data_IF_747825898279
#
_entry.id   IF_747825898279
#
_cell.length_a   1.000
_cell.length_b   1.000
_cell.length_c   1.000
_cell.angle_alpha   90.00
_cell.angle_beta   90.00
_cell.angle_gamma   90.00
#
_symmetry.space_group_name_H-M   'P 1'
#
loop_
_entity.id
_entity.type
_entity.pdbx_description
1 polymer ?
#
# COMPACT_ATOMS: atom_id res chain seq x y z
N UNK A 1 -30.02 -32.49 24.20
CA UNK A 1 -29.81 -31.04 24.50
C UNK A 1 -28.75 -30.92 24.33
N UNK A 2 -28.44 -30.09 23.31
CA UNK A 2 -27.32 -30.02 22.51
C UNK A 2 -26.12 -28.54 22.46
N UNK A 3 -25.06 -29.39 23.12
CA UNK A 3 -24.08 -27.97 23.08
C UNK A 3 -23.04 -28.07 22.76
N UNK A 4 -22.75 -28.48 21.60
CA UNK A 4 -21.30 -28.60 20.72
C UNK A 4 -20.53 -27.35 20.47
N UNK A 5 -21.67 -26.73 20.49
CA UNK A 5 -21.66 -24.78 19.79
C UNK A 5 -20.91 -24.19 21.05
N UNK A 6 -21.01 -24.65 22.32
CA UNK A 6 -20.47 -24.19 23.68
C UNK A 6 -18.69 -24.45 24.03
N UNK A 7 -18.42 -25.65 23.85
CA UNK A 7 -17.32 -26.40 23.47
C UNK A 7 -16.13 -25.88 22.35
N UNK A 8 -16.75 -25.62 21.24
CA UNK A 8 -16.30 -24.92 20.19
C UNK A 8 -15.79 -23.51 20.51
N UNK A 9 -16.62 -22.81 21.04
CA UNK A 9 -16.42 -21.32 21.61
C UNK A 9 -15.49 -21.29 22.81
N UNK A 10 -15.30 -22.19 23.70
CA UNK A 10 -14.20 -21.81 24.38
C UNK A 10 -13.36 -22.81 24.02
N UNK A 11 -13.15 -23.45 22.83
CA UNK A 11 -11.46 -23.92 22.49
C UNK A 11 -10.74 -22.62 21.88
N UNK A 12 -11.47 -21.91 20.86
CA UNK A 12 -11.23 -21.17 20.58
C UNK A 12 -10.81 -19.75 20.92
N UNK A 13 -11.25 -19.54 22.33
CA UNK A 13 -10.81 -18.46 23.20
C UNK A 13 -9.75 -19.04 23.59
N UNK A 14 -9.72 -20.02 24.00
CA UNK A 14 -8.31 -20.90 24.46
C UNK A 14 -7.42 -20.94 23.84
N UNK A 15 -7.63 -21.29 22.19
CA UNK A 15 -6.55 -21.20 20.87
C UNK A 15 -6.23 -19.54 20.60
N UNK A 16 -6.76 -18.35 21.01
CA UNK A 16 -6.52 -17.15 21.09
C UNK A 16 -5.90 -16.75 22.36
N UNK A 17 -6.05 -17.65 23.48
CA UNK A 17 -4.93 -17.35 24.79
C UNK A 17 -3.54 -17.98 24.53
N UNK A 18 -3.26 -18.79 23.68
CA UNK A 18 -2.20 -19.49 23.40
C UNK A 18 -1.72 -18.94 22.60
N UNK A 19 -1.61 -18.21 21.14
CA UNK A 19 -1.15 -17.29 20.49
C UNK A 19 -0.46 -16.23 20.30
N UNK A 20 -0.90 -15.42 22.04
CA UNK A 20 -0.08 -14.21 22.71
C UNK A 20 -1.06 -13.27 21.92
N UNK A 21 -1.69 -13.43 21.19
CA UNK A 21 -3.22 -12.10 21.22
C UNK A 21 -4.06 -12.17 21.92
N UNK A 22 -3.64 -11.43 22.99
CA UNK A 22 -4.79 -10.98 23.92
C UNK A 22 -5.58 -9.76 23.63
N UNK A 23 -7.21 -9.74 23.80
CA UNK A 23 -7.85 -8.47 23.63
C UNK A 23 -7.71 -7.63 23.99
N UNK A 24 -6.09 -7.35 24.86
CA UNK A 24 -5.45 -6.20 25.36
C UNK A 24 -4.56 -5.38 24.10
N UNK A 25 -4.39 -6.22 22.86
CA UNK A 25 -3.87 -5.91 21.68
C UNK A 25 -4.50 -4.66 21.26
N UNK A 26 -3.84 -3.43 21.67
CA UNK A 26 -4.15 -2.28 21.31
C UNK A 26 -2.81 -1.31 20.19
N UNK A 27 -3.10 -1.15 19.16
CA UNK A 27 -2.42 -0.76 17.96
C UNK A 27 -1.45 0.66 18.81
N UNK A 28 -2.03 1.60 19.41
CA UNK A 28 -1.50 2.77 19.92
C UNK A 28 -0.70 2.25 21.52
N UNK A 29 -0.55 1.00 22.33
CA UNK A 29 0.17 0.58 23.06
C UNK A 29 1.00 -0.78 23.02
N UNK A 30 0.76 -1.09 21.81
CA UNK A 30 1.57 -2.45 21.77
C UNK A 30 2.70 -2.03 20.96
N UNK A 31 2.03 -1.41 19.74
CA UNK A 31 3.30 -0.67 19.16
C UNK A 31 3.67 1.30 19.94
N UNK A 32 4.40 1.14 20.87
CA UNK A 32 5.01 2.52 21.27
C UNK A 32 5.65 2.74 20.06
N UNK A 33 5.73 4.40 20.12
CA UNK A 33 5.53 4.92 18.34
C UNK A 33 7.04 5.41 18.63
N UNK A 34 7.80 4.85 19.85
CA UNK A 34 9.11 4.76 19.75
C UNK A 34 9.95 3.89 18.83
N UNK A 35 9.03 2.91 18.23
CA UNK A 35 9.58 2.12 17.32
C UNK A 35 9.55 2.89 15.84
N UNK A 36 9.56 4.55 15.32
CA UNK A 36 9.56 5.46 14.36
C UNK A 36 10.47 6.01 14.73
N UNK A 37 11.36 6.26 15.52
CA UNK A 37 12.91 6.65 16.15
C UNK A 37 13.45 5.34 15.50
N UNK A 38 13.61 4.76 14.26
CA UNK A 38 14.19 4.71 13.60
C UNK A 38 14.70 5.71 12.37
N UNK A 39 15.69 6.39 12.70
CA UNK A 39 16.27 7.64 11.22
C UNK A 39 15.72 7.00 10.30
N UNK A 40 15.56 5.52 9.19
CA UNK A 40 15.65 5.10 8.32
C UNK A 40 13.98 5.54 7.81
N UNK A 41 13.19 6.18 8.52
CA UNK A 41 11.92 6.38 8.33
C UNK A 41 11.06 7.99 8.90
N UNK A 42 12.05 8.77 9.57
CA UNK A 42 12.36 10.01 9.37
C UNK A 42 11.47 10.74 8.32
N UNK A 43 10.21 11.38 8.48
CA UNK A 43 9.79 12.10 7.71
C UNK A 43 10.49 13.66 7.12
N UNK A 44 11.27 13.80 7.70
CA UNK A 44 12.53 14.81 7.44
C UNK A 44 13.32 14.41 6.12
N UNK A 45 13.47 13.63 5.76
CA UNK A 45 13.91 12.66 4.62
C UNK A 45 13.15 12.25 3.71
N UNK A 46 11.67 12.20 3.87
CA UNK A 46 11.07 12.06 2.54
C UNK A 46 11.68 11.41 1.14
N UNK A 47 12.19 12.23 0.99
CA UNK A 47 13.16 11.82 -0.47
C UNK A 47 14.16 10.67 -0.14
N UNK A 48 15.11 10.67 0.64
CA UNK A 48 15.92 9.79 0.83
C UNK A 48 15.24 8.58 1.43
N UNK A 49 13.92 8.40 2.03
CA UNK A 49 12.96 7.35 2.05
C UNK A 49 12.52 6.64 0.85
N UNK A 50 11.86 7.18 0.10
CA UNK A 50 11.33 7.04 -1.15
C UNK A 50 12.20 6.02 -2.06
N UNK A 51 13.80 6.55 -2.04
CA UNK A 51 14.27 6.07 -2.50
C UNK A 51 15.07 4.92 -2.01
N UNK A 52 15.09 4.78 -0.72
CA UNK A 52 15.61 3.15 -0.16
C UNK A 52 14.21 2.30 -0.40
N UNK A 53 13.13 3.08 -0.62
CA UNK A 53 12.01 2.16 -0.41
C UNK A 53 11.80 1.66 -1.85
N UNK A 54 12.13 2.53 -3.13
CA UNK A 54 12.07 1.61 -4.50
C UNK A 54 13.02 0.33 -4.35
N UNK A 55 14.39 0.73 -4.23
CA UNK A 55 15.34 -0.22 -4.46
C UNK A 55 15.23 -1.60 -3.38
N UNK A 56 14.37 -1.48 -2.61
CA UNK A 56 14.04 -2.56 -1.61
C UNK A 56 12.68 -3.67 -2.05
N UNK A 57 11.37 -2.67 -2.92
CA UNK A 57 10.00 -2.88 -3.48
C UNK A 57 10.85 -3.64 -4.99
N UNK A 58 11.46 -2.91 -5.35
CA UNK A 58 12.12 -3.70 -6.63
C UNK A 58 13.36 -5.09 -6.54
N UNK A 59 13.92 -5.01 -5.54
CA UNK A 59 14.88 -6.20 -5.22
C UNK A 59 13.90 -7.22 -4.78
N UNK A 60 12.85 -6.95 -3.80
CA UNK A 60 11.83 -7.99 -3.59
C UNK A 60 11.34 -8.74 -5.00
N UNK A 61 10.55 -7.56 -5.72
CA UNK A 61 9.97 -8.11 -6.80
C UNK A 61 10.53 -8.87 -7.61
N UNK A 62 11.92 -8.44 -7.63
CA UNK A 62 12.94 -9.23 -8.48
C UNK A 62 13.02 -10.78 -8.01
N UNK A 63 13.32 -10.73 -7.03
CA UNK A 63 13.66 -12.43 -6.14
C UNK A 63 12.70 -12.86 -5.89
N UNK A 64 11.35 -12.82 -6.17
CA UNK A 64 10.29 -13.29 -5.62
C UNK A 64 10.35 -14.50 -6.88
N UNK A 65 9.12 -15.86 -6.36
CA UNK A 65 9.33 -16.83 -8.04
C UNK A 65 8.17 -16.08 -8.28
N UNK A 66 7.91 -16.54 -9.64
CA UNK A 66 6.75 -16.26 -10.62
C UNK A 66 5.15 -16.53 -9.91
N UNK A 67 5.40 -17.86 -9.09
CA UNK A 67 4.06 -18.72 -8.79
C UNK A 67 3.68 -18.02 -7.44
N UNK A 68 4.41 -17.10 -6.79
CA UNK A 68 4.34 -16.24 -5.21
C UNK A 68 3.41 -15.22 -5.56
N UNK A 69 3.56 -14.66 -6.78
CA UNK A 69 2.72 -13.16 -7.28
C UNK A 69 1.23 -13.64 -6.97
N UNK A 70 0.97 -14.54 -7.19
CA UNK A 70 -0.67 -14.98 -7.17
C UNK A 70 -0.80 -15.56 -5.65
N UNK A 71 -0.30 -15.79 -4.94
CA UNK A 71 0.00 -15.71 -3.43
C UNK A 71 -1.25 -15.10 -2.34
N UNK A 72 -1.87 -15.47 -1.71
CA UNK A 72 -2.63 -14.66 -1.09
C UNK A 72 -2.92 -15.47 0.65
N UNK A 73 -2.70 -14.19 1.31
CA UNK A 73 -2.97 -15.07 2.95
C UNK A 73 -4.21 -15.34 3.67
N UNK A 74 -5.18 -14.87 2.79
CA UNK A 74 -6.77 -15.11 2.74
C UNK A 74 -7.89 -15.21 2.29
N UNK A 75 -8.68 -15.46 1.68
CA UNK A 75 -9.63 -15.05 0.85
C UNK A 75 -10.09 -13.52 1.48
N UNK A 76 -10.14 -12.85 0.73
CA UNK A 76 -10.72 -11.16 0.58
C UNK A 76 -9.25 -10.25 0.46
N UNK A 77 -8.19 -10.65 0.61
CA UNK A 77 -7.08 -10.19 0.94
C UNK A 77 -6.16 -10.19 -0.30
N UNK A 78 -5.34 -8.96 -0.85
CA UNK A 78 -4.63 -8.79 -2.17
C UNK A 78 -3.72 -9.39 -2.04
N UNK A 79 -3.38 -10.48 -3.43
CA UNK A 79 -2.55 -11.04 -4.17
C UNK A 79 -1.24 -10.02 -3.75
N UNK A 80 0.27 -10.82 -3.29
CA UNK A 80 1.23 -10.24 -4.09
C UNK A 80 1.26 -9.02 -5.37
N UNK A 81 0.83 -9.49 -6.63
CA UNK A 81 1.11 -8.86 -7.54
C UNK A 81 -0.12 -7.74 -7.51
N UNK A 82 -1.68 -7.89 -6.69
CA UNK A 82 -2.44 -7.17 -6.36
C UNK A 82 -1.67 -6.05 -5.20
N UNK A 83 -0.72 -5.88 -4.64
CA UNK A 83 -0.21 -5.30 -3.85
C UNK A 83 0.83 -4.53 -4.60
N UNK A 84 1.91 -4.95 -5.46
CA UNK A 84 2.28 -4.49 -6.61
C UNK A 84 2.49 -3.36 -7.43
N UNK A 85 1.24 -3.32 -7.58
CA UNK A 85 0.14 -2.53 -8.66
C UNK A 85 -0.58 -1.52 -7.75
N UNK A 86 -0.73 -2.10 -6.62
CA UNK A 86 -1.05 -0.91 -5.84
C UNK A 86 -0.27 0.04 -5.77
N UNK A 87 0.96 -0.40 -5.14
CA UNK A 87 2.11 0.75 -4.96
C UNK A 87 2.08 1.70 -5.87
N UNK A 88 2.36 0.94 -7.03
CA UNK A 88 2.40 1.69 -8.49
C UNK A 88 1.12 2.57 -8.81
N UNK A 89 0.01 2.26 -8.51
CA UNK A 89 -1.04 2.88 -8.76
C UNK A 89 -0.61 4.52 -7.58
N UNK A 90 -0.73 4.28 -6.46
CA UNK A 90 -0.42 5.81 -5.38
C UNK A 90 0.61 6.28 -5.67
N UNK A 91 1.89 5.99 -6.59
CA UNK A 91 3.16 6.53 -6.99
C UNK A 91 2.75 7.61 -8.05
N UNK A 92 1.54 7.04 -8.99
CA UNK A 92 1.24 7.84 -10.17
C UNK A 92 0.28 8.38 -10.13
N UNK A 93 -0.84 7.91 -9.34
CA UNK A 93 -1.74 8.95 -8.64
C UNK A 93 -1.57 10.26 -7.64
N UNK A 94 -0.74 9.73 -6.51
CA UNK A 94 -0.52 10.94 -6.18
C UNK A 94 0.02 12.30 -6.51
N UNK A 95 0.84 12.11 -6.95
CA UNK A 95 1.52 13.76 -7.94
C UNK A 95 0.26 14.04 -8.84
N UNK A 96 -0.23 13.21 -9.78
CA UNK A 96 -1.23 13.57 -10.42
C UNK A 96 -2.38 14.46 -9.66
N UNK A 97 -2.65 14.36 -8.59
CA UNK A 97 -3.58 14.89 -7.31
C UNK A 97 -2.80 16.21 -7.34
N UNK A 98 -1.59 16.34 -7.44
CA UNK A 98 -0.82 17.15 -7.50
C UNK A 98 -0.30 18.46 -8.22
N UNK A 99 -1.20 17.86 -9.71
CA UNK A 99 -1.35 18.76 -10.65
C UNK A 99 0.13 18.02 -11.86
N UNK A 100 1.24 17.20 -11.21
CA UNK A 100 2.10 16.36 -12.38
C UNK A 100 1.30 15.42 -12.92
N UNK A 101 0.84 15.64 -14.53
CA UNK A 101 0.28 14.61 -14.84
C UNK A 101 1.16 13.01 -15.06
N UNK A 102 0.68 11.88 -15.00
CA UNK A 102 1.21 10.85 -14.80
C UNK A 102 1.11 10.69 -16.26
N UNK A 103 2.31 9.32 -16.37
CA UNK A 103 2.59 9.13 -18.37
C UNK A 103 1.39 8.37 -18.84
N UNK A 104 0.82 8.61 -20.06
CA UNK A 104 -0.28 8.75 -20.40
C UNK A 104 -0.73 7.24 -20.71
N UNK A 105 -0.07 6.23 -20.86
CA UNK A 105 0.25 4.71 -21.09
C UNK A 105 -0.56 4.13 -19.38
N UNK A 106 -0.35 5.12 -18.29
CA UNK A 106 -0.97 4.36 -17.23
C UNK A 106 -2.45 4.85 -17.39
N UNK A 107 -2.96 5.62 -17.92
CA UNK A 107 -4.17 5.81 -17.79
C UNK A 107 -4.52 6.96 -16.65
N UNK A 108 -3.82 6.72 -15.98
CA UNK A 108 -4.04 7.68 -14.28
C UNK A 108 -4.69 9.28 -14.52
N UNK A 109 -5.63 9.66 -13.98
CA UNK A 109 -5.99 11.36 -13.79
C UNK A 109 -6.46 11.48 -12.52
N UNK A 110 -6.83 12.80 -12.32
CA UNK A 110 -7.24 13.36 -10.98
C UNK A 110 -8.46 12.63 -10.62
N UNK A 111 -9.02 11.68 -11.37
CA UNK A 111 -10.45 11.13 -10.84
C UNK A 111 -10.04 9.98 -10.64
N UNK A 112 -10.20 9.76 -9.21
CA UNK A 112 -9.96 8.32 -8.07
C UNK A 112 -10.66 7.18 -9.27
N UNK A 113 -11.24 7.00 -9.92
CA UNK A 113 -11.84 5.81 -10.42
C UNK A 113 -10.59 5.25 -11.13
N UNK A 114 -9.81 6.05 -12.00
CA UNK A 114 -8.67 5.36 -12.86
C UNK A 114 -7.94 5.21 -12.19
N UNK A 115 -7.50 5.72 -10.69
CA UNK A 115 -6.40 4.81 -9.97
C UNK A 115 -7.18 3.19 -9.68
N UNK A 116 -8.41 2.99 -9.47
CA UNK A 116 -8.95 1.87 -9.42
C UNK A 116 -8.78 1.31 -10.54
N UNK A 117 -9.18 1.43 -11.81
CA UNK A 117 -8.92 0.96 -13.27
C UNK A 117 -7.49 0.66 -13.70
N UNK A 118 -6.43 1.07 -13.13
CA UNK A 118 -4.90 0.65 -13.01
C UNK A 118 -5.24 -0.67 -12.39
N UNK A 119 -5.25 -1.22 -11.04
CA UNK A 119 -5.08 -1.52 -9.79
C UNK A 119 -5.91 -3.01 -10.38
N UNK A 120 -6.66 -2.94 -11.54
CA UNK A 120 -7.49 -4.29 -12.34
C UNK A 120 -7.11 -4.87 -13.34
N UNK A 121 -6.07 -3.94 -13.42
CA UNK A 121 -4.67 -4.77 -14.79
C UNK A 121 -4.24 -6.37 -14.35
N UNK A 122 -4.03 -7.40 -14.93
CA UNK A 122 -3.79 -8.20 -15.46
C UNK A 122 -2.16 -7.87 -15.54
N UNK A 123 -1.12 -8.14 -14.99
CA UNK A 123 0.24 -7.84 -15.39
C UNK A 123 1.11 -9.16 -14.77
N UNK A 124 1.66 -9.49 -15.89
CA UNK A 124 2.76 -10.67 -16.06
C UNK A 124 4.11 -10.33 -14.55
N UNK A 125 4.29 -11.36 -13.94
CA UNK A 125 5.53 -10.78 -13.11
C UNK A 125 6.53 -9.68 -14.18
N UNK A 126 6.78 -9.57 -14.96
CA UNK A 126 8.41 -8.65 -15.40
C UNK A 126 7.76 -7.33 -15.50
N UNK A 127 6.66 -7.50 -16.14
CA UNK A 127 5.47 -6.06 -16.07
C UNK A 127 5.22 -5.38 -14.53
N UNK A 128 5.32 -6.20 -13.93
CA UNK A 128 4.77 -5.87 -12.58
C UNK A 128 6.47 -5.20 -11.98
N UNK A 129 7.42 -5.75 -12.47
CA UNK A 129 8.79 -5.40 -11.75
C UNK A 129 8.84 -4.04 -12.59
N UNK A 130 8.71 -3.69 -13.90
CA UNK A 130 8.93 -2.64 -14.79
C UNK A 130 7.81 -1.79 -14.29
N UNK A 131 6.59 -2.29 -14.04
CA UNK A 131 5.95 -1.05 -13.57
C UNK A 131 6.03 -0.39 -12.34
N UNK A 132 6.60 -1.00 -11.05
CA UNK A 132 6.78 -0.70 -9.49
C UNK A 132 8.29 0.17 -10.18
N UNK A 133 9.18 -0.05 -10.92
CA UNK A 133 9.96 0.71 -11.34
C UNK A 133 9.73 1.90 -11.65
N UNK A 134 9.14 1.89 -12.82
CA UNK A 134 8.51 3.05 -13.33
C UNK A 134 7.72 4.53 -12.40
N UNK A 135 6.96 3.66 -11.37
CA UNK A 135 6.18 4.27 -10.53
C UNK A 135 7.16 5.00 -9.78
N UNK A 136 8.59 4.57 -9.25
CA UNK A 136 9.28 4.96 -8.31
C UNK A 136 9.94 5.86 -8.78
N UNK A 137 10.26 5.59 -10.40
CA UNK A 137 10.87 7.09 -10.61
C UNK A 137 10.19 8.03 -11.14
N UNK A 138 8.70 8.03 -11.42
CA UNK A 138 8.39 9.12 -12.07
C UNK A 138 7.66 9.78 -10.41
N UNK A 139 7.59 8.89 -8.90
CA UNK A 139 7.35 10.11 -8.18
C UNK A 139 8.86 10.32 -7.53
N UNK A 140 9.54 9.81 -8.10
CA UNK A 140 11.10 10.83 -7.48
C UNK A 140 11.27 11.83 -8.39
N UNK A 141 10.69 12.13 -9.71
CA UNK A 141 11.02 13.27 -10.48
C UNK A 141 10.11 14.45 -9.68
N UNK A 142 8.65 13.50 -9.47
CA UNK A 142 7.57 14.89 -9.01
C UNK A 142 8.01 15.26 -7.73
N UNK A 143 8.84 14.75 -6.73
CA UNK A 143 9.23 15.44 -5.53
C UNK A 143 10.38 16.33 -5.70
N UNK A 144 11.38 15.86 -6.73
CA UNK A 144 12.27 16.84 -6.64
C UNK A 144 11.69 18.35 -7.75
N UNK A 145 10.45 18.36 -8.25
CA UNK A 145 10.33 19.26 -8.71
C UNK A 145 10.06 20.67 -7.35
N UNK A 146 10.39 21.79 -7.78
CA UNK A 146 10.03 23.27 -6.83
C UNK A 146 8.47 23.23 -6.57
N UNK A 147 8.71 23.61 -5.59
CA UNK A 147 7.35 23.72 -4.80
C UNK A 147 6.57 24.94 -5.64
N UNK A 148 5.10 24.34 -5.82
CA UNK A 148 4.59 25.38 -6.20
C UNK A 148 3.62 26.44 -4.82
N UNK A 149 3.38 27.55 -4.91
CA UNK A 149 3.16 28.47 -3.87
C UNK A 149 1.72 27.60 -3.36
N UNK A 150 1.32 27.38 -2.19
CA UNK A 150 0.34 26.79 -1.39
C UNK A 150 -1.35 26.77 -2.33
N UNK A 151 -1.33 28.78 -2.44
CA UNK A 151 -2.41 29.22 -3.28
C UNK A 151 -2.75 28.61 -4.56
N UNK A 152 -1.84 27.65 -5.33
CA UNK A 152 -2.22 27.08 -6.53
C UNK A 152 -2.62 25.80 -6.24
N UNK A 153 -2.25 24.86 -5.21
CA UNK A 153 -2.90 23.87 -4.89
C UNK A 153 -4.25 23.64 -4.91
N UNK A 154 -4.93 23.38 -5.54
CA UNK A 154 -6.72 23.00 -5.91
C UNK A 154 -6.85 21.73 -5.65
N UNK A 155 -6.98 21.78 -4.14
CA UNK A 155 -7.52 20.32 -3.35
C UNK A 155 -8.83 19.69 -4.27
N UNK A 156 -8.74 19.28 -4.74
CA UNK A 156 -9.49 18.40 -5.42
C UNK A 156 -10.40 17.88 -4.22
N UNK A 157 -11.61 17.79 -3.90
CA UNK A 157 -12.41 17.44 -3.10
C UNK A 157 -12.30 15.66 -3.13
N UNK A 158 -11.32 15.08 -2.99
CA UNK A 158 -11.01 13.49 -3.21
C UNK A 158 -11.48 12.96 -1.81
N UNK A 159 -12.25 11.82 -1.97
CA UNK A 159 -12.97 11.03 -0.80
C UNK A 159 -11.70 10.36 -0.05
N UNK A 160 -11.98 10.59 1.34
CA UNK A 160 -10.99 10.18 2.23
C UNK A 160 -9.65 8.52 1.40
N UNK A 161 -8.82 9.00 1.28
CA UNK A 161 -7.85 7.62 1.19
C UNK A 161 -7.82 6.29 1.12
N UNK A 162 -8.49 6.35 2.37
CA UNK A 162 -9.03 5.21 3.45
C UNK A 162 -10.36 4.23 2.34
N UNK A 163 -11.19 5.24 1.81
CA UNK A 163 -12.03 4.29 0.81
C UNK A 163 -11.75 3.99 -0.13
N UNK A 164 -10.83 4.99 -0.94
CA UNK A 164 -10.06 4.67 -2.34
C UNK A 164 -9.15 3.40 -2.55
N UNK A 165 -8.75 3.08 -0.64
CA UNK A 165 -7.86 1.79 -1.03
C UNK A 165 -8.69 0.44 -0.69
N UNK A 166 -10.14 0.76 -0.16
CA UNK A 166 -11.19 -0.81 -0.33
C UNK A 166 -11.52 -0.88 0.95
N UNK A 167 -10.35 -0.04 2.29
CA UNK A 167 -11.24 -0.78 3.67
C UNK A 167 -11.86 -0.10 3.73
N UNK A 168 -12.99 -1.16 3.75
CA UNK A 168 -14.63 -0.75 4.30
C UNK A 168 -14.84 -1.34 5.31
N UNK A 169 -14.87 -0.63 6.73
CA UNK A 169 -15.34 -0.94 7.65
C UNK A 169 -16.47 -2.12 7.56
#
# INVERSE_FOLDING_TARGET
MNKPSLLLATMVILLVGLSGFDASFSFEKDFPLDLIESDVLAFEDLVGTVEILHEKFRSLAVTMPEDAYQWRPMEGVRSVSEVYRHIAADNFFVPTLMGIAAPPDTGINEDASTFRAFQERELTRDEVIETVDASFEFLSRAMHRPERPQSQITWVRAKPLWVMCGFER
#
